data_IF_603920509054
#
_entry.id   IF_603920509054
#
_cell.length_a   1.000
_cell.length_b   1.000
_cell.length_c   1.000
_cell.angle_alpha   90.00
_cell.angle_beta   90.00
_cell.angle_gamma   90.00
#
_symmetry.space_group_name_H-M   'P 1'
#
loop_
_entity.id
_entity.type
_entity.pdbx_description
1 polymer ?
#
# COMPACT_ATOMS: atom_id res chain seq x y z
N UNK A 1 18.80 -2.94 26.66
CA UNK A 1 18.03 -4.18 25.91
C UNK A 1 16.69 -4.30 26.12
N UNK A 2 16.10 -3.74 27.31
CA UNK A 2 15.08 -3.68 27.85
C UNK A 2 14.71 -2.05 28.34
N UNK A 3 14.15 -1.11 27.48
CA UNK A 3 13.56 0.00 28.06
C UNK A 3 12.96 1.08 26.99
N UNK A 4 12.09 0.65 26.65
CA UNK A 4 11.09 1.34 25.71
C UNK A 4 10.20 1.91 26.90
N UNK A 5 10.07 3.07 26.88
CA UNK A 5 9.03 3.80 27.93
C UNK A 5 7.46 3.14 27.70
N UNK A 6 7.12 2.28 27.77
CA UNK A 6 5.21 2.69 27.29
C UNK A 6 4.93 4.13 26.38
N UNK A 7 4.93 4.05 25.17
CA UNK A 7 4.43 5.25 24.59
C UNK A 7 3.22 5.37 25.16
N UNK A 8 3.11 6.64 25.72
CA UNK A 8 1.97 7.29 26.24
C UNK A 8 0.98 7.29 25.37
N UNK A 9 -0.40 6.76 25.50
CA UNK A 9 -1.70 6.64 24.20
C UNK A 9 -2.40 8.08 24.30
N UNK A 10 -1.00 8.69 23.68
CA UNK A 10 -1.36 10.50 22.97
C UNK A 10 -1.77 10.31 22.21
N UNK A 11 -3.39 10.13 21.98
CA UNK A 11 -3.62 10.16 20.85
C UNK A 11 -5.35 9.44 21.69
N UNK A 12 -6.20 10.18 20.96
CA UNK A 12 -7.81 10.06 21.07
C UNK A 12 -8.33 8.55 20.41
N UNK A 13 -8.45 7.42 21.22
CA UNK A 13 -7.93 5.61 21.01
C UNK A 13 -8.63 5.97 19.77
N UNK A 14 -8.69 4.29 19.44
CA UNK A 14 -9.15 4.11 17.95
C UNK A 14 -10.51 4.31 17.10
N UNK A 15 -11.06 4.79 18.27
CA UNK A 15 -12.35 5.06 17.82
C UNK A 15 -11.96 7.11 17.23
N UNK A 16 -10.91 7.30 17.06
CA UNK A 16 -10.74 8.46 17.06
C UNK A 16 -9.89 9.20 15.78
N UNK A 17 -10.13 9.83 14.60
CA UNK A 17 -9.39 10.40 13.54
C UNK A 17 -8.47 11.64 14.07
N UNK A 18 -7.20 11.01 14.62
CA UNK A 18 -6.41 12.23 15.13
C UNK A 18 -5.33 12.91 14.15
N UNK A 19 -6.17 13.93 13.06
CA UNK A 19 -5.00 14.76 12.34
C UNK A 19 -3.43 15.28 13.35
N UNK A 20 -2.58 14.82 13.14
CA UNK A 20 -1.40 15.55 13.97
C UNK A 20 -1.70 16.12 15.14
N UNK A 21 -2.48 15.38 15.82
CA UNK A 21 -2.83 15.59 17.52
C UNK A 21 -3.61 17.18 17.17
N UNK A 22 -3.80 17.60 16.42
CA UNK A 22 -4.80 19.27 16.13
C UNK A 22 -5.89 19.21 16.24
N UNK A 23 -6.29 18.13 15.18
CA UNK A 23 -7.62 17.79 14.87
C UNK A 23 -8.65 16.57 15.39
N UNK A 24 -9.53 16.28 16.38
CA UNK A 24 -9.85 15.14 16.51
C UNK A 24 -11.10 14.85 16.14
N UNK A 25 -11.66 13.94 15.10
CA UNK A 25 -12.72 13.84 14.73
C UNK A 25 -13.24 12.28 15.20
N UNK A 26 -13.96 12.26 16.55
CA UNK A 26 -14.87 11.16 16.52
C UNK A 26 -15.82 10.22 15.73
N UNK A 27 -14.93 9.17 15.53
CA UNK A 27 -15.58 8.51 14.60
C UNK A 27 -16.42 7.15 15.47
N UNK A 28 -17.72 6.89 15.00
CA UNK A 28 -18.96 6.24 15.33
C UNK A 28 -18.60 4.69 15.98
N UNK A 29 -18.49 4.26 17.10
CA UNK A 29 -18.68 2.80 17.33
C UNK A 29 -18.56 1.76 16.50
N UNK A 30 -19.44 1.89 15.78
CA UNK A 30 -20.01 1.46 14.94
C UNK A 30 -19.17 0.54 13.17
N UNK A 31 -18.66 1.43 12.96
CA UNK A 31 -17.34 1.86 12.36
C UNK A 31 -16.23 1.82 13.43
N UNK A 32 -15.55 0.14 13.01
CA UNK A 32 -14.30 -0.06 13.33
C UNK A 32 -13.05 0.22 12.31
N UNK A 33 -12.39 1.36 12.94
CA UNK A 33 -11.76 1.80 11.64
C UNK A 33 -10.56 0.75 11.71
N UNK A 34 -10.15 0.03 12.69
CA UNK A 34 -9.53 -1.03 12.18
C UNK A 34 -9.47 -2.04 11.44
N UNK A 35 -10.86 -2.52 11.32
CA UNK A 35 -11.21 -3.54 10.78
C UNK A 35 -11.72 -2.82 9.45
N UNK A 36 -11.38 -1.58 8.95
CA UNK A 36 -11.31 -0.70 7.47
C UNK A 36 -9.64 -1.03 7.48
N UNK A 37 -9.33 -0.30 8.22
CA UNK A 37 -7.68 -0.47 8.10
C UNK A 37 -6.96 -1.98 7.46
N UNK A 38 -7.16 -2.87 8.31
CA UNK A 38 -6.88 -4.43 8.23
C UNK A 38 -7.73 -5.05 7.11
N UNK A 39 -9.30 -4.71 6.30
CA UNK A 39 -9.71 -5.05 5.28
C UNK A 39 -8.94 -4.32 3.93
N UNK A 40 -8.43 -2.75 4.02
CA UNK A 40 -7.49 -2.37 2.84
C UNK A 40 -5.91 -2.81 2.94
N UNK A 41 -5.35 -3.17 4.18
CA UNK A 41 -4.30 -3.49 4.28
C UNK A 41 -4.15 -5.03 3.29
N UNK A 42 -5.14 -6.08 4.07
CA UNK A 42 -5.00 -7.18 3.44
C UNK A 42 -5.34 -7.33 2.13
N UNK A 43 -6.22 -6.50 1.57
CA UNK A 43 -7.07 -6.69 0.24
C UNK A 43 -5.55 -5.56 -0.87
N UNK A 44 -5.01 -4.58 -0.35
CA UNK A 44 -4.20 -3.97 -1.28
C UNK A 44 -2.73 -4.86 -1.01
N UNK A 45 -2.29 -5.45 -0.05
CA UNK A 45 -1.10 -6.44 0.42
C UNK A 45 -1.45 -7.62 -0.74
N UNK A 46 -2.90 -8.42 -1.00
CA UNK A 46 -3.17 -9.12 -2.05
C UNK A 46 -3.21 -8.85 -3.32
N UNK A 47 -3.57 -7.63 -3.87
CA UNK A 47 -3.42 -7.43 -5.09
C UNK A 47 -1.69 -7.01 -5.76
N UNK A 48 -1.22 -6.62 -4.70
CA UNK A 48 0.46 -6.31 -4.70
C UNK A 48 0.99 -7.97 -4.90
N UNK A 49 1.09 -8.54 -4.19
CA UNK A 49 1.56 -10.27 -4.27
C UNK A 49 0.79 -11.02 -5.36
N UNK A 50 -0.52 -10.54 -5.52
CA UNK A 50 -0.81 -11.17 -7.05
C UNK A 50 -0.41 -10.68 -8.55
N UNK A 51 0.03 -9.51 -7.82
CA UNK A 51 0.66 -8.71 -9.01
C UNK A 51 -0.64 -8.17 -10.15
N UNK A 52 -1.35 -8.24 -9.58
CA UNK A 52 -2.57 -7.25 -10.23
C UNK A 52 -2.90 -5.88 -10.42
N UNK A 53 -2.95 -5.29 -11.18
CA UNK A 53 -2.50 -3.61 -11.45
C UNK A 53 -1.26 -3.15 -10.19
N UNK A 54 -0.47 -4.17 -10.05
CA UNK A 54 0.65 -3.82 -9.14
C UNK A 54 1.19 -2.41 -9.20
N UNK A 55 1.16 -1.89 -9.96
CA UNK A 55 1.60 -0.20 -10.31
C UNK A 55 0.42 1.16 -9.64
N UNK A 56 -0.60 0.38 -9.86
CA UNK A 56 -1.61 1.46 -9.37
C UNK A 56 -1.77 1.00 -7.79
N UNK A 57 -2.04 -0.36 -7.30
CA UNK A 57 -1.78 -0.57 -5.98
C UNK A 57 -0.59 0.06 -5.37
N UNK A 58 0.76 -0.33 -5.68
CA UNK A 58 1.67 0.43 -4.67
C UNK A 58 1.72 1.62 -5.67
N UNK A 59 1.28 2.66 -6.17
CA UNK A 59 1.33 3.84 -5.84
C UNK A 59 0.44 4.53 -5.27
N UNK A 60 -0.79 3.94 -5.01
CA UNK A 60 -1.49 4.24 -3.67
C UNK A 60 -1.56 3.55 -2.30
N UNK A 61 -0.33 2.72 -2.24
CA UNK A 61 -0.09 2.74 -0.73
C UNK A 61 1.19 3.03 -0.93
N UNK A 62 1.70 3.48 -1.44
CA UNK A 62 3.11 4.76 -1.24
C UNK A 62 2.38 6.61 -1.11
N UNK A 63 1.23 6.84 -1.65
CA UNK A 63 0.80 7.98 -1.18
C UNK A 63 0.19 7.93 0.63
N UNK A 64 -0.54 6.70 0.93
CA UNK A 64 -1.31 6.13 2.09
C UNK A 64 0.02 6.22 3.08
N UNK A 65 1.07 5.91 3.05
CA UNK A 65 2.36 6.01 3.54
C UNK A 65 3.07 7.30 3.61
N UNK A 66 2.81 7.95 2.74
CA UNK A 66 3.40 9.28 2.60
C UNK A 66 2.60 10.56 3.64
N UNK A 67 1.19 10.46 3.28
CA UNK A 67 0.34 11.06 4.25
C UNK A 67 0.09 10.59 5.40
N UNK A 68 0.34 9.56 6.22
CA UNK A 68 0.45 8.48 7.42
C UNK A 68 1.80 9.33 8.41
N UNK A 69 2.90 9.35 7.38
CA UNK A 69 4.06 9.90 7.79
C UNK A 69 3.75 11.59 7.99
N UNK A 70 3.55 12.56 7.00
CA UNK A 70 2.78 13.81 7.56
C UNK A 70 2.10 13.63 8.61
N UNK A 71 1.23 13.21 8.75
CA UNK A 71 -0.04 13.52 9.57
C UNK A 71 0.41 12.99 11.11
N UNK A 72 1.23 11.52 11.03
CA UNK A 72 1.63 11.10 12.28
C UNK A 72 2.70 11.33 13.31
N UNK A 73 3.66 12.17 12.08
CA UNK A 73 5.09 12.01 12.71
C UNK A 73 6.16 13.78 11.61
N UNK A 74 5.46 14.63 12.67
CA UNK A 74 5.97 15.75 11.69
C UNK A 74 7.17 15.97 12.44
N UNK A 75 8.11 15.87 11.69
CA UNK A 75 9.54 15.55 12.14
C UNK A 75 10.45 15.59 10.74
N UNK A 76 11.51 16.55 10.47
CA UNK A 76 12.60 16.18 9.37
C UNK A 76 13.10 14.71 9.37
N UNK A 77 13.60 14.27 9.98
CA UNK A 77 13.90 12.79 9.73
C UNK A 77 12.90 12.13 10.56
N UNK A 78 12.99 10.94 9.33
CA UNK A 78 12.14 9.73 10.29
C UNK A 78 12.29 8.67 11.40
N UNK A 79 14.60 8.69 12.01
CA UNK A 79 14.57 8.30 13.05
C UNK A 79 14.51 9.57 14.33
N UNK A 80 14.24 10.70 14.21
CA UNK A 80 14.06 11.89 15.08
C UNK A 80 11.96 11.06 15.72
N UNK A 81 11.10 10.79 14.45
CA UNK A 81 9.97 10.74 15.47
C UNK A 81 8.94 9.42 15.08
N UNK A 82 10.17 8.25 14.98
CA UNK A 82 9.39 6.92 15.46
C UNK A 82 8.94 6.40 13.66
N UNK A 83 9.09 7.81 12.76
CA UNK A 83 8.40 7.27 11.20
C UNK A 83 9.25 6.15 10.25
N UNK A 84 10.53 5.78 10.76
CA UNK A 84 11.59 4.93 10.06
C UNK A 84 10.15 3.80 9.35
N UNK A 85 9.49 3.28 10.21
CA UNK A 85 8.80 2.22 9.40
C UNK A 85 7.35 2.97 8.43
N UNK A 86 7.11 3.76 8.60
CA UNK A 86 6.43 4.61 6.84
C UNK A 86 7.49 5.15 5.59
N UNK A 87 8.09 5.48 6.42
CA UNK A 87 9.45 6.31 5.20
C UNK A 87 9.86 4.56 4.44
N UNK A 88 10.19 3.30 5.49
CA UNK A 88 11.12 2.02 4.20
C UNK A 88 9.43 1.70 3.66
N UNK A 89 8.20 1.68 4.23
CA UNK A 89 7.21 1.04 3.62
C UNK A 89 6.98 2.51 2.24
N UNK A 90 7.38 3.47 2.54
CA UNK A 90 7.19 4.57 1.47
C UNK A 90 8.06 3.86 0.14
N UNK A 91 9.38 3.75 0.22
CA UNK A 91 10.35 3.42 -0.07
C UNK A 91 10.38 2.36 -1.36
N UNK A 92 9.70 1.15 -0.42
CA UNK A 92 9.32 0.01 -0.91
C UNK A 92 8.45 0.04 -1.61
N UNK A 93 7.31 0.74 -1.97
CA UNK A 93 6.27 0.57 -2.91
C UNK A 93 6.43 1.53 -3.73
N UNK A 94 7.47 2.77 -3.20
CA UNK A 94 7.91 3.37 -5.21
C UNK A 94 8.88 2.31 -5.98
N UNK A 95 9.62 2.00 -5.05
CA UNK A 95 10.12 0.72 -5.56
C UNK A 95 9.64 -0.74 -6.58
N UNK A 96 8.71 -0.63 -6.14
CA UNK A 96 7.38 -2.24 -6.43
C UNK A 96 6.19 -0.98 -6.96
N UNK A 97 6.45 0.33 -7.49
CA UNK A 97 5.56 1.34 -8.49
C UNK A 97 6.61 1.26 -9.47
N UNK A 98 8.42 1.40 -9.68
CA UNK A 98 9.06 1.66 -10.68
C UNK A 98 9.45 0.13 -11.63
N UNK A 99 9.22 -0.72 -10.80
CA UNK A 99 9.59 -2.36 -11.15
C UNK A 99 8.56 -3.04 -11.98
N UNK A 100 7.25 -2.47 -11.48
CA UNK A 100 6.15 -3.29 -11.46
C UNK A 100 5.96 -4.86 -10.77
N UNK A 101 5.07 -5.46 -11.42
CA UNK A 101 4.51 -7.02 -10.70
C UNK A 101 5.34 -8.11 -11.42
N UNK A 102 6.35 -7.44 -12.38
CA UNK A 102 7.68 -8.77 -12.83
C UNK A 102 7.10 -9.67 -13.78
N UNK A 103 7.66 -10.75 -14.35
CA UNK A 103 6.96 -11.73 -15.00
C UNK A 103 6.28 -13.06 -14.89
N UNK A 104 5.92 -12.35 -13.52
CA UNK A 104 5.33 -14.03 -12.73
C UNK A 104 3.89 -12.92 -12.49
N UNK A 105 3.63 -11.90 -12.56
CA UNK A 105 2.44 -11.20 -12.50
C UNK A 105 1.21 -12.14 -13.41
N UNK A 106 -0.01 -12.37 -12.55
CA UNK A 106 -0.93 -12.45 -13.07
C UNK A 106 -1.13 -11.12 -14.50
N UNK A 107 -0.85 -10.09 -14.23
CA UNK A 107 -1.20 -9.34 -15.76
C UNK A 107 -0.65 -9.78 -16.58
N UNK A 108 1.35 -10.03 -16.28
CA UNK A 108 1.87 -10.58 -17.44
C UNK A 108 1.81 -12.02 -18.04
N UNK A 109 1.13 -12.71 -17.31
CA UNK A 109 0.18 -14.13 -18.07
C UNK A 109 -0.51 -13.87 -18.84
N UNK A 110 -1.43 -12.79 -18.43
CA UNK A 110 -2.64 -12.55 -18.76
C UNK A 110 -2.16 -12.14 -20.49
N UNK A 111 -1.49 -11.23 -20.62
CA UNK A 111 -1.26 -10.01 -21.69
C UNK A 111 -0.26 -11.58 -22.45
N UNK A 112 0.88 -12.34 -22.22
CA UNK A 112 1.39 -13.09 -22.90
C UNK A 112 0.43 -13.89 -23.53
N UNK A 113 -0.79 -14.47 -23.06
CA UNK A 113 -1.54 -15.38 -23.67
C UNK A 113 -2.48 -14.66 -24.41
N UNK A 114 -2.80 -13.55 -24.24
CA UNK A 114 -3.50 -12.71 -25.70
C UNK A 114 -2.56 -12.56 -26.60
N UNK A 115 -1.30 -12.54 -27.24
CA UNK A 115 -0.20 -12.43 -27.96
C UNK A 115 -0.33 -13.41 -28.29
N UNK A 116 -0.17 -14.90 -27.42
CA UNK A 116 -0.06 -16.55 -28.54
C UNK A 116 -1.62 -16.58 -29.25
N UNK A 117 -2.89 -16.11 -29.04
CA UNK A 117 -3.37 -16.26 -29.83
C UNK A 117 -3.72 -15.84 -31.03
N UNK A 118 -3.42 -14.05 -30.56
CA UNK A 118 -3.19 -13.28 -31.81
C UNK A 118 -2.34 -13.96 -32.73
N UNK A 119 -0.78 -14.51 -32.40
CA UNK A 119 0.14 -15.37 -33.20
C UNK A 119 -0.73 -16.16 -34.09
N UNK A 120 -1.48 -17.09 -33.50
CA UNK A 120 -1.89 -18.10 -34.03
C UNK A 120 -2.82 -18.33 -35.01
N UNK A 121 -3.62 -17.06 -34.49
CA UNK A 121 -4.74 -16.39 -35.93
C UNK A 121 -4.26 -15.86 -36.86
N UNK A 122 -3.09 -15.54 -36.48
CA UNK A 122 -2.10 -14.27 -38.16
C UNK A 122 -2.09 -15.62 -38.82
N UNK A 123 -0.84 -16.87 -37.97
CA UNK A 123 0.08 -17.89 -38.70
C UNK A 123 -1.64 -18.66 -39.67
N UNK A 124 -2.68 -18.85 -38.92
CA UNK A 124 -4.17 -19.18 -39.58
C UNK A 124 -4.62 -18.61 -41.01
N UNK A 125 -4.23 -17.05 -41.54
CA UNK A 125 -4.61 -16.45 -42.45
C UNK A 125 -3.54 -16.63 -43.40
N UNK A 126 -2.23 -16.86 -42.94
CA UNK A 126 -1.21 -16.84 -44.01
C UNK A 126 -1.26 -18.10 -44.26
N UNK A 127 -2.02 -19.11 -44.16
CA UNK A 127 -2.08 -20.23 -44.58
C UNK A 127 -3.14 -20.50 -45.72
N UNK A 128 -4.25 -19.74 -45.40
CA UNK A 128 -5.46 -19.65 -46.51
C UNK A 128 -5.31 -19.03 -47.59
#
# INVERSE_FOLDING_TARGET
>A
MFGESPQPMTGGGMTTLNIADVIVFPVPMAINLLFIAGVIELFGGCLILLGLFTRFAAFLAALLMLLAYLTAHIAWFPTLNRGELAAMYFVAFLVIFAYGGGPFSIDSWRAARREQKQQDQIQSMLRS
#
